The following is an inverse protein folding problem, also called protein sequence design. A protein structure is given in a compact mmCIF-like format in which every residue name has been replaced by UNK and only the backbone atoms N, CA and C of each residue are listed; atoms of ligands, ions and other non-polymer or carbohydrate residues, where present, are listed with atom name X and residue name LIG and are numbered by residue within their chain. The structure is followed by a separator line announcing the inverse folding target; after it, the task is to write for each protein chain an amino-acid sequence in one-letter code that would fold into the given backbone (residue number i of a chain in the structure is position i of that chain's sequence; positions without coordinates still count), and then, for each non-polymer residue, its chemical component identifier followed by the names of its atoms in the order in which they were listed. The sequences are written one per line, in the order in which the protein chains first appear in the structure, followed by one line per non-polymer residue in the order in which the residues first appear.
data_IF_868788693855
#
_entry.id   IF_868788693855
#
_cell.length_a   1.000
_cell.length_b   1.000
_cell.length_c   1.000
_cell.angle_alpha   90.00
_cell.angle_beta   90.00
_cell.angle_gamma   90.00
#
_symmetry.space_group_name_H-M   'P 1'
#
loop_
_entity.id
_entity.type
_entity.pdbx_description
1 polymer ?
#
# COMPACT_ATOMS: atom_id res chain seq x y z
N UNK A 1 -18.22 3.19 -0.52
CA UNK A 1 -18.28 1.92 -1.36
C UNK A 1 -16.75 2.31 -1.57
N UNK A 2 -15.56 1.52 -1.77
CA UNK A 2 -14.09 2.41 -1.78
C UNK A 2 -13.42 2.00 -3.03
N UNK A 3 -13.29 3.62 -3.41
CA UNK A 3 -13.26 3.50 -4.67
C UNK A 3 -11.91 2.59 -5.53
N UNK A 4 -12.25 2.22 -6.53
CA UNK A 4 -11.98 0.99 -7.08
C UNK A 4 -10.40 1.84 -7.87
N UNK A 5 -8.96 1.89 -7.85
CA UNK A 5 -8.31 2.40 -8.38
C UNK A 5 -7.60 1.14 -9.70
N UNK A 6 -7.66 0.26 -9.40
CA UNK A 6 -7.46 -1.27 -10.61
C UNK A 6 -8.25 -2.77 -10.22
N UNK A 7 -8.32 -2.96 -11.35
CA UNK A 7 -9.41 -4.05 -11.39
C UNK A 7 -8.65 -5.67 -11.23
N UNK A 8 -7.72 -5.51 -10.74
CA UNK A 8 -6.89 -6.53 -10.14
C UNK A 8 -7.26 -5.99 -8.23
N UNK A 9 -7.95 -7.10 -7.62
CA UNK A 9 -7.37 -6.86 -6.19
C UNK A 9 -6.45 -6.86 -5.41
N UNK A 10 -5.84 -7.53 -5.54
CA UNK A 10 -4.15 -7.39 -4.72
C UNK A 10 -3.48 -6.14 -5.19
N UNK A 11 -3.56 -5.53 -6.41
CA UNK A 11 -3.13 -3.98 -6.86
C UNK A 11 -3.82 -3.25 -6.47
N UNK A 12 -5.37 -3.26 -6.51
CA UNK A 12 -6.03 -2.53 -5.85
C UNK A 12 -6.10 -1.99 -3.79
N UNK A 13 -5.62 -2.93 -3.33
CA UNK A 13 -5.11 -3.15 -2.22
C UNK A 13 -4.08 -2.65 -1.92
N UNK A 14 -2.51 -2.99 -2.47
CA UNK A 14 -1.69 -2.50 -2.17
C UNK A 14 -1.67 -0.72 -2.71
N UNK A 15 -2.70 -0.30 -3.49
CA UNK A 15 -2.85 1.16 -4.10
C UNK A 15 -3.50 1.85 -2.47
N UNK A 16 -4.75 1.06 -2.25
CA UNK A 16 -5.13 1.83 -0.95
C UNK A 16 -4.14 1.85 0.24
N UNK A 17 -3.67 1.31 0.47
CA UNK A 17 -2.56 1.29 1.30
C UNK A 17 -1.24 1.94 1.31
N UNK A 18 -0.86 2.48 0.27
CA UNK A 18 0.00 3.45 -0.27
C UNK A 18 -0.56 4.88 -0.39
N UNK A 19 -1.71 5.15 -0.29
CA UNK A 19 -2.92 6.15 -0.47
C UNK A 19 -2.93 6.45 1.58
N UNK A 20 -3.06 5.44 2.14
CA UNK A 20 -3.40 5.73 3.34
C UNK A 20 -1.94 6.27 4.01
N UNK A 21 -1.13 5.40 3.60
CA UNK A 21 0.45 6.04 3.77
C UNK A 21 0.67 7.56 3.62
N UNK A 22 0.51 7.70 2.76
CA UNK A 22 0.37 9.13 2.07
C UNK A 22 -0.29 10.02 2.87
N UNK A 23 -1.28 9.82 3.11
CA UNK A 23 -2.64 10.70 3.75
C UNK A 23 -1.88 11.06 5.12
N UNK A 24 -1.38 9.95 5.81
CA UNK A 24 -0.64 10.35 7.15
C UNK A 24 0.53 11.07 7.22
N UNK A 25 1.14 11.01 6.07
CA UNK A 25 2.27 11.56 5.94
C UNK A 25 2.36 13.14 6.24
N UNK A 26 3.26 13.74 6.91
CA UNK A 26 3.46 15.43 7.42
C UNK A 26 4.34 16.17 6.66
N UNK A 27 5.13 15.08 5.88
CA UNK A 27 6.27 15.86 4.84
C UNK A 27 5.91 16.91 4.08
N UNK A 28 4.89 16.62 3.35
CA UNK A 28 3.83 17.26 1.88
C UNK A 28 2.41 17.32 2.41
N UNK A 29 2.20 18.25 3.32
CA UNK A 29 0.62 18.53 3.33
C UNK A 29 -0.07 18.27 2.16
N UNK A 30 -0.08 19.00 1.38
CA UNK A 30 -0.65 18.89 -0.40
C UNK A 30 -0.91 17.65 -0.65
N UNK A 31 0.28 16.57 -0.78
CA UNK A 31 0.29 15.14 -1.08
C UNK A 31 -0.51 14.45 -0.37
N UNK A 32 -0.90 14.64 1.15
CA UNK A 32 -1.35 13.79 2.14
C UNK A 32 -3.02 14.22 1.67
N UNK A 33 -3.68 15.66 1.60
CA UNK A 33 -4.47 16.03 0.71
C UNK A 33 -5.33 15.37 0.01
N UNK A 34 -4.25 15.60 -1.52
CA UNK A 34 -4.66 14.91 -2.43
C UNK A 34 -5.12 13.20 -2.39
N UNK A 35 -4.37 12.55 -1.23
CA UNK A 35 -4.24 10.99 -0.99
C UNK A 35 -5.82 10.87 -0.61
N UNK A 36 -6.01 11.81 0.34
CA UNK A 36 -7.80 11.70 1.00
C UNK A 36 -8.54 11.73 0.41
N UNK A 37 -8.47 12.50 -0.66
CA UNK A 37 -9.01 13.14 -1.46
C UNK A 37 -9.80 11.57 -2.68
N UNK A 38 -8.72 11.26 -3.03
CA UNK A 38 -8.49 9.63 -3.95
C UNK A 38 -8.96 8.70 -3.08
N UNK A 39 -9.04 8.53 -1.60
CA UNK A 39 -9.24 7.81 -1.12
C UNK A 39 -11.06 7.73 -1.08
N UNK A 40 -11.35 8.88 -0.11
CA UNK A 40 -12.75 9.22 -0.47
C UNK A 40 -13.28 8.92 -1.56
N UNK A 41 -12.50 9.08 -2.66
CA UNK A 41 -13.65 8.81 -4.07
C UNK A 41 -14.28 10.16 -4.89
N UNK A 42 -13.98 11.50 -4.21
CA UNK A 42 -14.24 12.34 -4.27
C UNK A 42 -13.24 13.27 -5.75
N UNK A 43 -11.99 12.69 -5.81
CA UNK A 43 -11.25 12.94 -7.37
C UNK A 43 -11.15 11.35 -7.61
N UNK A 44 -10.49 11.02 -8.85
CA UNK A 44 -9.75 10.19 -9.21
C UNK A 44 -8.49 10.06 -10.12
N UNK A 45 -8.08 9.19 -10.27
CA UNK A 45 -6.24 9.60 -11.01
C UNK A 45 -6.63 10.30 -12.42
N UNK A 46 -7.33 9.81 -12.84
CA UNK A 46 -7.72 10.83 -14.39
C UNK A 46 -8.01 11.80 -14.01
N UNK A 47 -8.97 11.92 -13.02
CA UNK A 47 -9.59 13.25 -12.86
C UNK A 47 -8.44 14.11 -12.08
N UNK A 48 -7.63 14.01 -11.27
CA UNK A 48 -6.20 14.69 -10.86
C UNK A 48 -4.92 15.16 -12.23
N UNK A 49 -4.95 14.03 -13.65
CA UNK A 49 -4.09 14.70 -14.33
C UNK A 49 -5.13 15.82 -15.42
N UNK A 50 -6.85 15.52 -14.90
CA UNK A 50 -7.24 16.24 -16.04
C UNK A 50 -7.91 17.87 -15.20
N UNK A 51 -7.42 17.97 -14.18
CA UNK A 51 -7.48 18.94 -13.41
C UNK A 51 -6.45 19.57 -12.50
N UNK A 52 -6.16 21.40 -12.84
CA UNK A 52 -5.29 21.85 -12.13
C UNK A 52 -5.37 21.73 -10.55
N UNK A 53 -6.00 21.00 -10.02
CA UNK A 53 -6.15 21.28 -8.22
C UNK A 53 -5.14 20.69 -7.57
N UNK A 54 -4.27 19.71 -8.42
CA UNK A 54 -2.99 19.35 -7.65
C UNK A 54 -1.70 19.62 -8.65
N UNK A 55 -1.61 20.37 -9.80
CA UNK A 55 -0.86 20.75 -10.55
C UNK A 55 0.70 20.93 -9.61
N UNK A 56 0.45 21.63 -9.09
CA UNK A 56 1.87 22.20 -8.00
C UNK A 56 2.14 21.25 -7.23
N UNK A 57 1.42 20.51 -6.80
CA UNK A 57 2.04 19.15 -5.92
C UNK A 57 2.50 17.83 -6.74
N UNK A 58 2.30 17.75 -8.17
CA UNK A 58 3.02 17.11 -9.26
C UNK A 58 4.17 17.71 -9.72
N UNK A 59 4.01 19.24 -10.04
CA UNK A 59 5.21 20.04 -10.45
C UNK A 59 6.66 19.84 -9.95
N UNK A 60 6.45 19.61 -8.73
CA UNK A 60 7.55 19.66 -8.03
C UNK A 60 8.19 18.55 -8.38
N UNK A 61 7.48 17.49 -8.96
CA UNK A 61 8.50 15.90 -9.24
C UNK A 61 8.74 15.72 -11.07
N UNK A 62 7.34 15.84 -11.16
CA UNK A 62 7.75 15.75 -12.98
C UNK A 62 8.34 16.19 -13.80
N UNK A 63 8.64 17.43 -13.82
CA UNK A 63 10.07 17.83 -14.84
C UNK A 63 10.98 16.90 -14.72
N UNK A 64 11.96 16.57 -13.70
CA UNK A 64 13.29 15.74 -13.38
C UNK A 64 12.98 14.04 -13.39
N UNK A 65 11.67 13.68 -13.33
CA UNK A 65 10.56 12.47 -13.82
C UNK A 65 10.86 12.24 -15.51
N UNK A 66 10.55 13.45 -15.87
CA UNK A 66 10.33 13.53 -17.33
C UNK A 66 11.33 13.25 -18.36
N UNK A 67 12.40 14.42 -17.99
CA UNK A 67 13.56 14.03 -18.48
C UNK A 67 14.48 12.85 -18.29
N UNK A 68 14.33 12.64 -16.88
CA UNK A 68 15.18 11.29 -16.88
C UNK A 68 14.36 10.03 -18.01
N UNK A 69 12.52 10.24 -17.68
CA UNK A 69 12.40 8.71 -18.49
C UNK A 69 11.96 9.11 -19.78
N UNK A 70 12.21 10.24 -20.13
CA UNK A 70 12.49 10.46 -21.84
C UNK A 70 14.23 10.36 -22.46
N UNK A 71 15.04 9.68 -21.85
CA UNK A 71 16.43 9.64 -22.55
C UNK A 71 16.62 8.02 -21.97
N UNK A 72 15.72 7.35 -21.35
CA UNK A 72 15.86 5.62 -21.61
C UNK A 72 15.50 5.60 -22.63
N UNK A 73 15.86 3.78 -22.88
CA UNK A 73 15.68 3.51 -24.25
C UNK A 73 14.38 2.39 -23.62
N UNK A 74 13.61 2.02 -24.78
CA UNK A 74 12.49 1.10 -24.37
C UNK A 74 12.49 0.04 -23.46
N UNK A 75 13.45 -0.55 -23.74
CA UNK A 75 13.87 -1.76 -22.91
C UNK A 75 14.53 -1.21 -21.52
N UNK A 76 14.83 -0.25 -21.06
CA UNK A 76 14.93 0.04 -19.90
C UNK A 76 14.17 0.84 -19.16
N UNK A 77 13.35 1.41 -19.86
CA UNK A 77 12.01 2.02 -19.42
C UNK A 77 10.90 0.57 -18.93
N UNK A 78 11.22 -0.49 -20.02
CA UNK A 78 10.77 -1.63 -19.24
C UNK A 78 11.00 -2.29 -17.88
N UNK A 79 12.41 -2.21 -18.00
CA UNK A 79 13.17 -2.71 -16.29
C UNK A 79 12.96 -1.70 -15.29
N UNK A 80 12.89 -0.73 -15.62
CA UNK A 80 11.79 0.55 -14.74
C UNK A 80 10.97 0.92 -14.25
N UNK A 81 9.78 0.10 -14.94
CA UNK A 81 8.64 0.04 -14.83
C UNK A 81 8.57 -1.17 -14.06
N UNK A 82 9.30 -2.09 -14.09
CA UNK A 82 9.19 -3.34 -13.17
C UNK A 82 9.79 -2.91 -12.23
N UNK A 83 10.56 -2.36 -12.09
CA UNK A 83 11.46 -1.88 -10.80
C UNK A 83 10.59 -1.52 -9.97
N UNK A 84 10.14 -0.21 -10.64
CA UNK A 84 8.70 0.85 -10.03
C UNK A 84 7.42 -0.59 -9.41
N UNK A 85 7.25 -1.52 -10.34
CA UNK A 85 6.12 -2.64 -9.59
C UNK A 85 6.60 -3.19 -8.00
N UNK A 86 8.12 -3.22 -8.22
CA UNK A 86 8.58 -4.33 -7.20
C UNK A 86 8.49 -3.29 -5.65
N UNK A 87 9.11 -1.65 -5.75
CA UNK A 87 9.09 -1.44 -4.89
C UNK A 87 8.30 -0.56 -4.63
N UNK A 88 6.59 -0.37 -5.28
CA UNK A 88 5.68 -0.46 -4.90
C UNK A 88 4.79 -1.02 -4.02
N UNK A 89 5.23 -2.82 -4.21
CA UNK A 89 4.79 -3.87 -3.65
C UNK A 89 5.71 -3.75 -2.20
N UNK A 90 6.92 -3.51 -2.19
CA UNK A 90 7.29 -3.57 -1.01
C UNK A 90 7.21 -2.20 0.14
N UNK A 91 6.82 -1.26 -0.50
CA UNK A 91 6.33 0.25 -0.05
C UNK A 91 4.99 -0.33 0.59
N UNK A 92 3.82 -1.00 0.32
CA UNK A 92 2.25 -1.47 0.55
C UNK A 92 2.56 -2.12 1.32
N UNK A 93 3.71 -2.74 1.62
CA UNK A 93 3.81 -4.35 2.54
C UNK A 93 3.62 -3.80 4.21
N UNK A 94 2.78 -4.09 5.08
CA UNK A 94 2.49 -3.74 6.40
C UNK A 94 3.81 -3.76 6.96
N UNK A 95 4.44 -2.62 7.72
CA UNK A 95 5.45 -2.79 8.53
C UNK A 95 5.36 -4.03 9.13
N UNK A 96 6.24 -4.89 9.35
CA UNK A 96 6.28 -6.49 9.99
C UNK A 96 5.55 -5.43 11.65
N UNK A 97 4.48 -5.69 12.41
CA UNK A 97 4.19 -6.15 13.51
C UNK A 97 5.54 -6.45 13.92
N UNK A 98 6.36 -6.17 15.44
CA UNK A 98 7.13 -6.91 16.18
C UNK A 98 6.65 -7.70 16.52
N UNK A 99 6.82 -9.47 16.20
CA UNK A 99 6.07 -10.44 16.82
C UNK A 99 5.60 -10.33 18.04
N UNK A 100 4.49 -10.60 18.74
CA UNK A 100 3.93 -10.55 19.83
C UNK A 100 5.26 -11.87 20.47
N UNK A 101 5.41 -11.10 21.56
CA UNK A 101 6.79 -12.00 22.41
C UNK A 101 6.27 -13.08 22.53
N UNK A 102 6.74 -14.33 22.27
CA UNK A 102 6.51 -15.72 22.60
C UNK A 102 6.80 -15.77 24.07
N UNK A 103 5.56 -16.05 24.80
CA UNK A 103 6.07 -16.28 25.91
C UNK A 103 6.66 -17.55 26.00
N UNK A 104 8.09 -17.65 26.58
CA UNK A 104 8.47 -18.92 26.68
C UNK A 104 7.78 -19.70 28.12
N UNK A 105 7.14 -19.80 28.46
CA UNK A 105 6.34 -20.77 29.63
C UNK A 105 6.77 -22.29 29.28
N UNK A 106 8.18 -22.65 29.82
CA UNK A 106 8.62 -23.82 30.01
C UNK A 106 8.21 -24.20 31.54
N UNK A 107 6.67 -24.57 32.21
CA UNK A 107 6.68 -25.37 33.10
C UNK A 107 5.32 -26.56 32.61
N UNK A 108 5.56 -27.52 32.44
CA UNK A 108 5.15 -28.85 33.00
C UNK A 108 3.66 -28.27 33.96
N UNK A 109 2.66 -29.10 33.10
CA UNK A 109 1.49 -29.67 33.63
C UNK A 109 0.72 -30.67 32.88
N UNK A 110 0.83 -31.96 33.72
CA UNK A 110 -0.09 -33.29 32.97
C UNK A 110 -1.62 -32.90 32.73
N UNK A 111 -2.10 -32.41 31.81
CA UNK A 111 -3.50 -32.76 32.11
C UNK A 111 -3.81 -33.53 30.48
N UNK A 112 -3.98 -35.18 31.53
CA UNK A 112 -4.74 -36.03 30.64
C UNK A 112 -6.23 -36.31 30.67
N UNK A 113 -6.42 -35.93 29.16
CA UNK A 113 -7.29 -35.97 28.43
C UNK A 113 -8.07 -37.23 28.21
N UNK A 114 -7.84 -38.39 28.81
CA UNK A 114 -8.33 -39.46 27.91
C UNK A 114 -9.03 -40.53 28.86
N UNK A 115 -10.22 -39.51 29.68
CA UNK A 115 -11.66 -39.50 30.11
C UNK A 115 -12.64 -38.65 29.85
N UNK A 116 -13.02 -38.90 28.74
CA UNK A 116 -14.71 -38.14 28.36
C UNK A 116 -15.13 -38.97 27.44
N UNK A 117 -16.19 -39.85 27.69
CA UNK A 117 -17.28 -41.11 26.91
C UNK A 117 -18.04 -40.33 26.74
N UNK A 118 -18.03 -39.67 25.63
CA UNK A 118 -19.02 -39.15 24.64
C UNK A 118 -19.97 -39.86 24.36
N UNK A 119 -20.28 -40.97 24.52
CA UNK A 119 -21.49 -41.94 24.56
C UNK A 119 -22.48 -43.20 24.69
N UNK A 120 -23.31 -42.29 26.18
CA UNK A 120 -24.61 -42.56 26.60
C UNK A 120 -25.88 -41.91 26.53
N UNK A 121 -26.18 -41.82 25.17
CA UNK A 121 -27.24 -41.31 24.38
C UNK A 121 -28.42 -41.89 23.63
#
# INVERSE_FOLDING_TARGET
MSPEFSADPVRNRARHELLTKLAASTANPAAAEMARELLAGNVTPRGILSTNLYADVLAASTPGFAEWYGSLSEGEKDAQAEAGRNALTQLAAPEAKPAPPRRSDAVDDEEDFSEVDWLDG
#
